data_IF_808677924064
#
_entry.id   IF_808677924064
#
_cell.length_a   1.000
_cell.length_b   1.000
_cell.length_c   1.000
_cell.angle_alpha   90.00
_cell.angle_beta   90.00
_cell.angle_gamma   90.00
#
_symmetry.space_group_name_H-M   'P 1'
#
loop_
_entity.id
_entity.type
_entity.pdbx_description
1 polymer ?
#
# COMPACT_ATOMS: atom_id res chain seq x y z
N UNK A 1 -4.64 -4.98 58.55
CA UNK A 1 -4.48 -6.41 57.76
C UNK A 1 -5.89 -6.19 57.50
N UNK A 2 -6.39 -6.24 55.90
CA UNK A 2 -5.27 -6.22 55.17
C UNK A 2 -6.08 -4.67 53.81
N UNK A 3 -4.90 -4.07 53.01
CA UNK A 3 -5.22 -2.90 52.29
C UNK A 3 -6.48 -3.46 51.31
N UNK A 4 -7.35 -2.63 51.11
CA UNK A 4 -8.10 -3.02 49.74
C UNK A 4 -7.09 -3.71 48.66
N UNK A 5 -7.12 -4.55 47.42
CA UNK A 5 -6.62 -4.63 46.74
C UNK A 5 -6.20 -3.97 45.87
N UNK A 6 -5.36 -3.63 45.33
CA UNK A 6 -5.03 -2.67 44.39
C UNK A 6 -5.67 -2.97 43.09
N UNK A 7 -6.43 -2.27 42.20
CA UNK A 7 -6.68 -2.67 41.25
C UNK A 7 -5.84 -2.66 40.09
N UNK A 8 -5.87 -3.73 39.43
CA UNK A 8 -4.27 -4.01 38.48
C UNK A 8 -4.49 -2.68 37.33
N UNK A 9 -3.30 -2.29 37.39
CA UNK A 9 -3.72 -1.08 36.24
C UNK A 9 -3.90 -1.73 34.81
N UNK A 10 -5.10 -1.29 34.58
CA UNK A 10 -5.31 -2.11 33.12
C UNK A 10 -4.19 -0.93 32.05
N UNK A 11 -3.33 -2.42 31.48
CA UNK A 11 -2.27 -1.69 30.24
C UNK A 11 -2.73 -0.62 29.40
N UNK A 12 -2.18 0.50 29.79
CA UNK A 12 -2.87 1.69 28.71
C UNK A 12 -3.10 1.61 27.55
N UNK A 13 -3.97 1.38 27.13
CA UNK A 13 -4.01 0.66 25.52
C UNK A 13 -3.87 2.57 24.84
N UNK A 14 -3.09 2.56 23.94
CA UNK A 14 -2.38 3.48 23.00
C UNK A 14 -3.64 4.36 22.54
N UNK A 15 -4.24 5.43 22.93
CA UNK A 15 -5.39 6.02 22.55
C UNK A 15 -4.80 6.30 20.99
N UNK A 16 -5.73 5.94 20.50
CA UNK A 16 -5.90 6.35 19.31
C UNK A 16 -4.56 5.10 18.24
N UNK A 17 -5.34 3.91 17.64
CA UNK A 17 -4.30 3.21 16.91
C UNK A 17 -4.08 4.42 15.17
N UNK A 18 -2.80 3.84 14.76
CA UNK A 18 -2.70 4.95 13.59
C UNK A 18 -3.08 4.71 12.41
N UNK A 19 -3.08 5.52 11.30
CA UNK A 19 -3.46 5.17 10.14
C UNK A 19 -2.65 4.62 9.04
N UNK A 20 -3.24 3.37 8.73
CA UNK A 20 -1.93 2.07 8.29
C UNK A 20 -2.27 2.10 6.89
N UNK A 21 -1.92 2.46 5.77
CA UNK A 21 -1.33 2.36 4.81
C UNK A 21 -0.86 1.83 3.99
N UNK A 22 -0.89 0.73 3.37
CA UNK A 22 -0.39 -0.16 2.04
C UNK A 22 0.13 0.36 1.19
N UNK A 23 1.49 0.07 0.55
CA UNK A 23 1.83 0.48 -0.58
C UNK A 23 1.85 -0.76 -1.23
N UNK A 24 1.40 -1.27 -2.54
CA UNK A 24 1.71 -2.38 -3.16
C UNK A 24 2.09 -2.08 -4.91
N UNK A 25 2.69 -3.18 -5.10
CA UNK A 25 2.66 -2.93 -7.19
C UNK A 25 4.00 -3.78 -7.18
N UNK A 26 4.08 -4.09 -8.46
CA UNK A 26 5.57 -4.68 -9.12
C UNK A 26 6.95 -4.21 -8.68
N UNK A 27 7.31 -5.56 -9.50
CA UNK A 27 9.04 -5.41 -8.56
C UNK A 27 9.37 -3.94 -9.88
N UNK A 28 10.33 -2.79 -8.84
CA UNK A 28 10.63 -2.19 -9.22
C UNK A 28 9.70 -0.65 -10.09
N UNK A 29 8.62 -0.68 -9.77
CA UNK A 29 7.37 0.40 -9.81
C UNK A 29 8.17 1.76 -9.16
N UNK A 30 8.53 1.45 -8.21
CA UNK A 30 8.77 2.60 -7.64
C UNK A 30 8.33 2.46 -5.83
N UNK A 31 7.58 2.08 -5.45
CA UNK A 31 7.16 1.77 -4.32
C UNK A 31 7.74 2.38 -3.15
N UNK A 32 9.53 2.05 -2.43
CA UNK A 32 9.84 2.76 -1.86
C UNK A 32 10.36 4.14 -1.85
N UNK A 33 10.70 4.51 -3.37
CA UNK A 33 10.49 5.87 -3.83
C UNK A 33 8.94 6.65 -3.48
N UNK A 34 8.19 6.22 -3.87
CA UNK A 34 6.82 6.84 -3.97
C UNK A 34 6.85 7.18 -1.93
N UNK A 35 7.18 5.55 -0.96
CA UNK A 35 7.01 6.06 0.35
C UNK A 35 7.87 7.47 0.76
N UNK A 36 9.19 7.04 0.33
CA UNK A 36 10.45 8.01 0.78
C UNK A 36 10.01 9.74 0.07
N UNK A 37 9.00 9.74 -1.21
CA UNK A 37 8.34 11.32 -1.80
C UNK A 37 7.01 11.37 -0.10
N UNK A 38 6.40 10.10 0.28
CA UNK A 38 5.05 10.67 1.19
C UNK A 38 5.93 10.64 2.12
N UNK A 39 7.23 10.81 2.69
CA UNK A 39 7.48 11.12 4.06
C UNK A 39 8.29 12.44 4.25
N UNK A 40 8.76 12.83 2.91
CA UNK A 40 9.37 14.24 2.37
C UNK A 40 8.26 15.05 2.17
N UNK A 41 7.46 15.16 2.33
CA UNK A 41 6.29 16.14 1.97
C UNK A 41 5.32 16.44 2.91
N UNK A 42 5.41 15.11 3.85
CA UNK A 42 4.28 15.36 5.21
C UNK A 42 5.09 14.82 6.69
N UNK A 43 6.34 14.69 6.42
CA UNK A 43 7.07 14.56 7.82
C UNK A 43 6.67 15.90 8.85
N UNK A 44 6.92 16.81 8.21
CA UNK A 44 6.49 17.79 8.82
C UNK A 44 5.17 18.38 9.39
N UNK A 45 4.08 17.41 9.48
CA UNK A 45 2.68 17.38 9.25
C UNK A 45 2.31 16.45 9.75
N UNK A 46 2.93 15.51 9.75
CA UNK A 46 2.44 14.31 10.37
C UNK A 46 3.48 13.29 10.57
N UNK A 47 3.28 12.59 12.05
CA UNK A 47 4.18 11.98 12.66
C UNK A 47 3.87 10.04 11.93
N UNK A 48 4.83 9.89 11.08
CA UNK A 48 4.86 8.82 10.26
C UNK A 48 6.17 8.21 10.73
N UNK A 49 5.52 6.92 10.39
CA UNK A 49 6.20 5.42 10.49
C UNK A 49 6.36 4.28 9.09
N UNK A 50 7.43 3.74 8.93
CA UNK A 50 7.68 2.70 8.06
C UNK A 50 7.69 1.42 8.34
N UNK A 51 7.15 0.40 7.37
CA UNK A 51 7.31 -0.86 7.67
C UNK A 51 7.92 -0.86 6.56
N UNK A 52 8.92 -1.93 6.08
CA UNK A 52 9.12 -2.45 4.36
C UNK A 52 9.20 -3.96 4.58
N UNK A 53 8.36 -4.51 3.77
CA UNK A 53 8.69 -5.91 3.28
C UNK A 53 9.37 -6.57 2.42
N UNK A 54 10.46 -7.10 2.83
CA UNK A 54 11.30 -8.00 1.35
C UNK A 54 11.31 -9.25 2.11
N UNK A 55 11.61 -10.43 0.76
CA UNK A 55 11.81 -11.97 1.11
C UNK A 55 12.88 -12.06 1.60
N UNK A 56 14.11 -11.30 1.62
CA UNK A 56 15.34 -11.58 1.72
C UNK A 56 16.62 -10.79 2.03
N UNK A 57 16.03 -9.77 1.55
CA UNK A 57 16.55 -8.36 2.39
C UNK A 57 16.28 -7.20 3.42
N UNK A 58 17.03 -6.20 3.32
CA UNK A 58 16.60 -4.80 4.31
C UNK A 58 16.80 -4.05 2.93
N UNK A 59 17.23 -4.29 1.80
CA UNK A 59 17.63 -3.09 1.22
C UNK A 59 16.49 -1.95 0.44
N UNK A 60 15.37 -2.29 0.75
CA UNK A 60 14.04 -1.10 0.69
C UNK A 60 14.21 -0.18 2.07
N UNK A 61 14.19 -0.70 3.52
CA UNK A 61 14.60 -0.02 4.39
C UNK A 61 16.11 1.12 4.48
N UNK A 62 17.23 -0.04 3.96
CA UNK A 62 18.06 0.78 3.19
C UNK A 62 17.96 2.12 2.33
N UNK A 63 17.20 1.76 1.45
CA UNK A 63 16.83 3.11 0.21
C UNK A 63 16.58 4.19 1.57
N UNK A 64 15.27 3.75 2.08
CA UNK A 64 14.51 4.84 3.10
C UNK A 64 15.22 5.56 3.55
N UNK A 65 16.07 4.71 5.16
CA UNK A 65 16.62 5.33 5.63
C UNK A 65 18.16 6.39 5.00
N UNK A 66 18.87 5.90 4.00
CA UNK A 66 19.91 6.58 3.51
C UNK A 66 19.11 7.90 2.40
N UNK A 67 17.69 7.61 1.96
CA UNK A 67 17.23 9.33 1.80
C UNK A 67 16.91 10.11 2.82
N UNK A 68 16.89 9.74 3.91
CA UNK A 68 16.74 10.89 4.92
C UNK A 68 15.80 11.39 5.64
N UNK A 69 14.42 10.57 5.11
CA UNK A 69 13.25 11.50 5.01
C UNK A 69 12.70 11.07 6.45
N UNK A 70 13.11 10.44 6.93
CA UNK A 70 12.49 10.06 8.31
C UNK A 70 14.12 9.73 9.31
N UNK A 71 13.54 9.86 10.97
CA UNK A 71 14.77 9.00 11.74
C UNK A 71 14.90 7.62 10.96
N UNK A 72 16.18 6.96 11.30
CA UNK A 72 15.93 5.75 10.75
C UNK A 72 15.40 4.79 11.19
N UNK A 73 15.47 4.71 12.91
CA UNK A 73 14.17 4.07 13.81
C UNK A 73 13.23 3.98 14.00
N UNK A 74 12.46 4.75 12.76
CA UNK A 74 11.27 4.92 12.98
C UNK A 74 10.82 4.09 11.56
N UNK A 75 11.84 3.77 10.86
CA UNK A 75 11.84 2.65 9.43
C UNK A 75 12.48 1.39 9.91
N UNK A 76 11.25 0.15 9.79
CA UNK A 76 11.96 -1.33 10.03
C UNK A 76 11.83 -1.73 8.51
N UNK A 77 12.51 -3.13 8.99
CA UNK A 77 12.66 -4.16 7.76
C UNK A 77 11.77 -5.60 8.45
N UNK A 78 10.78 -6.09 7.70
CA UNK A 78 10.51 -7.05 7.96
C UNK A 78 10.66 -8.35 7.06
N UNK A 79 12.01 -9.18 7.34
CA UNK A 79 12.15 -10.28 6.20
C UNK A 79 11.42 -11.71 6.62
N UNK A 80 10.76 -11.79 5.55
CA UNK A 80 9.33 -12.67 5.77
C UNK A 80 9.19 -14.16 4.98
N UNK A 81 11.27 -14.16 4.67
CA UNK A 81 11.34 -15.36 4.27
C UNK A 81 9.97 -15.76 3.38
N UNK A 82 8.91 -15.80 2.55
CA UNK A 82 8.11 -16.20 1.94
C UNK A 82 7.37 -15.84 0.89
N UNK A 83 6.60 -15.94 0.26
CA UNK A 83 6.15 -15.09 -1.07
C UNK A 83 5.50 -14.16 -0.57
N UNK A 84 5.72 -12.65 -1.36
CA UNK A 84 5.23 -11.07 -0.90
C UNK A 84 3.70 -11.45 -0.74
N UNK A 85 3.16 -11.73 -1.46
CA UNK A 85 1.56 -12.08 -1.40
C UNK A 85 0.99 -12.64 -0.20
N UNK A 86 2.11 -13.61 0.61
CA UNK A 86 1.56 -14.38 1.63
C UNK A 86 1.78 -13.32 3.17
N UNK A 87 2.64 -12.98 3.25
CA UNK A 87 3.23 -11.72 4.41
C UNK A 87 2.39 -10.48 4.35
N UNK A 88 1.56 -9.99 3.56
CA UNK A 88 0.75 -9.02 3.08
C UNK A 88 -0.59 -9.75 3.47
N UNK A 89 -0.99 -10.66 3.19
CA UNK A 89 -2.66 -11.32 2.89
C UNK A 89 -3.15 -12.24 3.67
N UNK A 90 -1.93 -13.42 3.52
CA UNK A 90 -2.49 -14.54 4.34
C UNK A 90 -2.09 -14.90 5.73
N UNK A 91 -1.00 -14.45 6.05
CA UNK A 91 0.08 -14.65 7.05
C UNK A 91 0.33 -13.03 7.24
N UNK A 92 -0.34 -12.12 7.98
CA UNK A 92 -0.12 -10.77 8.19
C UNK A 92 0.69 -10.52 9.40
N UNK A 93 0.94 -11.57 10.76
CA UNK A 93 1.47 -11.22 11.63
C UNK A 93 2.53 -11.01 12.01
N UNK A 94 3.99 -11.21 11.40
CA UNK A 94 5.04 -10.86 11.26
C UNK A 94 4.86 -9.07 10.66
N UNK A 95 4.06 -8.73 10.06
CA UNK A 95 3.87 -7.29 9.69
C UNK A 95 3.02 -6.41 10.68
N UNK A 96 2.09 -7.23 11.48
CA UNK A 96 0.94 -6.78 12.45
C UNK A 96 1.89 -6.47 13.54
N UNK A 97 2.81 -7.27 14.30
CA UNK A 97 3.94 -7.27 14.79
C UNK A 97 5.00 -6.28 15.21
N UNK A 98 5.46 -5.79 13.84
CA UNK A 98 6.38 -4.52 13.61
C UNK A 98 5.91 -3.09 13.73
N UNK A 99 4.35 -3.05 12.80
CA UNK A 99 3.37 -2.34 13.29
C UNK A 99 3.35 -1.60 14.37
N UNK A 100 2.78 -2.64 15.41
CA UNK A 100 2.75 -2.52 17.01
C UNK A 100 3.80 -2.11 17.76
N UNK A 101 4.65 -2.60 17.28
CA UNK A 101 6.14 -2.44 18.05
C UNK A 101 6.47 -0.77 17.64
N UNK A 102 6.49 -0.78 16.50
CA UNK A 102 6.94 0.66 15.77
C UNK A 102 5.70 1.74 16.79
N UNK A 103 4.76 1.47 16.77
CA UNK A 103 3.12 2.30 17.50
C UNK A 103 3.55 2.28 19.01
N UNK A 104 4.05 1.08 19.74
CA UNK A 104 4.36 1.32 20.99
C UNK A 104 5.95 2.48 21.16
N UNK A 105 6.74 2.35 20.20
CA UNK A 105 8.53 2.81 20.39
C UNK A 105 8.25 4.71 20.31
N UNK A 106 7.50 4.53 19.44
CA UNK A 106 7.19 6.05 18.43
C UNK A 106 5.64 6.60 18.53
N UNK A 107 5.13 6.02 19.83
CA UNK A 107 3.65 6.46 20.07
C UNK A 107 3.52 8.23 20.48
N UNK A 108 2.65 9.50 19.88
CA UNK A 108 1.76 9.12 18.80
C UNK A 108 2.11 8.83 17.00
N UNK A 109 1.72 7.66 16.48
CA UNK A 109 2.06 7.76 14.96
C UNK A 109 1.11 8.13 14.66
N UNK A 110 1.20 9.37 13.67
CA UNK A 110 -0.39 9.79 12.60
C UNK A 110 -0.84 8.55 11.67
N UNK A 111 0.61 8.04 10.99
CA UNK A 111 0.51 7.45 10.12
C UNK A 111 1.70 6.75 9.67
N UNK A 112 1.49 5.21 9.56
CA UNK A 112 2.36 4.19 9.38
C UNK A 112 2.06 3.24 7.74
N UNK A 113 3.13 3.29 7.13
CA UNK A 113 3.31 3.11 5.64
C UNK A 113 3.55 1.55 5.87
N UNK A 114 3.18 0.58 5.33
CA UNK A 114 3.38 -0.09 4.73
C UNK A 114 3.98 -0.93 3.07
N UNK A 115 4.94 -1.06 2.94
CA UNK A 115 5.61 -1.34 1.68
C UNK A 115 5.35 -2.85 1.81
N UNK A 116 4.54 -3.38 0.54
CA UNK A 116 4.60 -4.93 0.07
C UNK A 116 6.24 -5.04 -0.41
N UNK A 117 6.85 -6.30 -0.53
CA UNK A 117 7.47 -7.13 -1.15
C UNK A 117 6.67 -6.60 -2.93
N UNK A 118 7.95 -6.73 -3.92
CA UNK A 118 7.73 -6.31 -4.71
C UNK A 118 6.85 -7.57 -5.53
N UNK A 119 5.81 -7.41 -6.11
CA UNK A 119 4.74 -8.36 -6.75
C UNK A 119 3.69 -8.34 -7.99
N UNK A 120 3.27 -9.05 -8.68
CA UNK A 120 2.27 -9.04 -9.82
C UNK A 120 0.79 -8.02 -9.51
N UNK A 121 0.02 -8.01 -10.20
CA UNK A 121 -1.11 -7.12 -10.63
C UNK A 121 -1.93 -7.77 -9.36
N UNK A 122 -2.10 -8.59 -8.58
CA UNK A 122 -2.78 -9.31 -7.68
C UNK A 122 -2.85 -8.99 -6.21
N UNK A 123 -1.52 -8.47 -6.16
CA UNK A 123 -0.81 -8.16 -4.83
C UNK A 123 -2.41 -6.87 -4.33
N UNK A 124 -2.80 -7.31 -2.91
CA UNK A 124 -3.72 -6.63 -1.70
C UNK A 124 -3.02 -6.91 -0.64
N UNK A 125 -3.52 -6.06 -0.19
CA UNK A 125 -3.08 -6.09 1.33
C UNK A 125 -4.70 -6.61 2.33
N UNK A 126 -4.28 -7.58 3.12
CA UNK A 126 -5.24 -7.71 4.49
C UNK A 126 -6.03 -6.82 4.95
N UNK A 127 -7.14 -6.43 5.18
CA UNK A 127 -7.74 -5.28 5.98
C UNK A 127 -7.95 -5.76 7.13
N UNK A 128 -7.14 -7.01 7.87
CA UNK A 128 -6.82 -6.75 9.40
C UNK A 128 -5.22 -6.15 9.56
N UNK A 129 -4.81 -5.99 8.06
CA UNK A 129 -2.82 -5.51 8.39
C UNK A 129 -3.07 -3.92 8.39
N UNK A 130 -4.05 -3.33 7.08
CA UNK A 130 -3.78 -1.91 6.62
C UNK A 130 -5.72 -1.34 6.28
N UNK A 131 -5.71 0.17 6.54
CA UNK A 131 -7.15 0.55 6.76
C UNK A 131 -7.25 1.21 5.26
N UNK A 132 -6.15 1.34 4.25
CA UNK A 132 -6.51 1.74 3.19
C UNK A 132 -5.16 1.02 2.35
N UNK A 133 -5.26 1.08 0.70
CA UNK A 133 -3.70 0.76 0.02
C UNK A 133 -3.97 1.77 -1.28
N UNK A 134 -2.48 1.66 -1.47
CA UNK A 134 -2.38 2.73 -2.73
C UNK A 134 -1.70 1.34 -3.63
N UNK A 135 -1.55 1.32 -4.64
CA UNK A 135 -1.24 0.26 -6.29
C UNK A 135 -0.25 0.72 -7.03
N UNK A 136 1.14 0.34 -7.16
CA UNK A 136 1.97 1.29 -7.70
C UNK A 136 1.94 0.39 -9.18
N UNK A 137 1.80 1.26 -10.35
CA UNK A 137 1.96 0.52 -11.70
C UNK A 137 3.02 1.78 -11.98
N UNK A 138 3.85 1.66 -13.04
CA UNK A 138 4.22 2.37 -13.68
C UNK A 138 4.99 2.67 -15.05
N UNK A 139 4.88 3.91 -16.18
CA UNK A 139 4.85 3.46 -17.31
C UNK A 139 5.42 2.71 -18.42
N UNK A 140 6.71 2.69 -17.68
CA UNK A 140 7.74 1.44 -18.43
C UNK A 140 7.44 0.12 -18.68
N UNK A 141 6.56 -0.32 -17.32
CA UNK A 141 5.53 -1.44 -17.61
C UNK A 141 4.80 -1.72 -18.63
N UNK A 142 4.17 -0.53 -20.13
CA UNK A 142 3.32 -0.70 -20.48
C UNK A 142 2.05 0.05 -20.50
N UNK A 143 1.71 0.80 -21.10
CA UNK A 143 0.43 1.24 -21.23
C UNK A 143 -0.44 0.43 -21.31
N UNK A 144 -0.95 -0.74 -21.55
CA UNK A 144 -1.69 -1.97 -21.62
C UNK A 144 -1.63 -2.67 -20.23
N UNK A 145 -0.80 -2.41 -19.10
CA UNK A 145 -1.16 -2.94 -18.24
C UNK A 145 -2.17 -2.49 -16.99
N UNK A 146 -2.62 -1.22 -17.55
CA UNK A 146 -3.68 -0.76 -16.75
C UNK A 146 -5.12 -1.70 -16.99
N UNK A 147 -5.18 -1.82 -18.36
CA UNK A 147 -6.26 -2.62 -18.92
C UNK A 147 -6.11 -4.08 -18.32
N UNK A 148 -5.21 -4.76 -17.66
CA UNK A 148 -5.01 -6.15 -17.44
C UNK A 148 -6.07 -6.52 -16.38
N UNK A 149 -6.21 -5.16 -15.50
CA UNK A 149 -6.75 -5.38 -14.44
C UNK A 149 -6.05 -5.99 -12.96
N UNK A 150 -7.09 -6.84 -12.42
CA UNK A 150 -6.65 -7.55 -11.54
C UNK A 150 -7.10 -7.02 -9.88
N UNK A 151 -7.03 -7.48 -9.36
CA UNK A 151 -7.33 -7.13 -7.93
C UNK A 151 -6.54 -6.44 -7.00
N UNK A 152 -5.25 -6.09 -7.15
CA UNK A 152 -4.80 -4.44 -6.68
C UNK A 152 -5.06 -3.48 -7.52
N UNK A 153 -5.12 -4.11 -9.06
CA UNK A 153 -5.58 -2.69 -10.10
C UNK A 153 -7.38 -2.27 -9.97
N UNK A 154 -8.11 -3.10 -9.53
CA UNK A 154 -9.15 -2.86 -9.52
C UNK A 154 -9.90 -2.21 -8.16
N UNK A 155 -9.30 -2.59 -7.42
CA UNK A 155 -9.66 -2.69 -5.50
C UNK A 155 -8.77 -1.44 -4.17
N UNK A 156 -7.73 -1.21 -4.96
CA UNK A 156 -7.33 -0.27 -4.14
C UNK A 156 -7.58 0.94 -4.27
N UNK A 157 -7.52 1.82 -3.19
CA UNK A 157 -8.35 3.35 -2.69
C UNK A 157 -7.65 4.49 -3.58
N UNK A 158 -6.03 4.54 -4.24
CA UNK A 158 -5.72 4.80 -4.89
C UNK A 158 -4.72 4.42 -5.47
N UNK A 159 -4.89 4.58 -7.05
CA UNK A 159 -3.77 3.68 -8.01
C UNK A 159 -2.83 4.83 -8.81
N UNK A 160 -1.45 4.69 -8.56
CA UNK A 160 -0.65 5.24 -9.08
C UNK A 160 0.19 5.04 -10.47
N UNK A 161 -0.57 5.45 -11.44
CA UNK A 161 0.59 5.75 -12.43
C UNK A 161 2.07 6.45 -12.74
N UNK A 162 3.02 5.39 -11.87
CA UNK A 162 4.35 6.20 -12.16
C UNK A 162 4.92 6.26 -12.71
N UNK A 163 6.24 7.34 -12.45
CA UNK A 163 7.37 7.79 -13.74
C UNK A 163 6.57 8.35 -14.69
N UNK A 164 6.17 8.87 -14.66
CA UNK A 164 5.14 9.53 -16.06
C UNK A 164 6.42 10.14 -17.11
N UNK A 165 7.19 10.82 -16.25
CA UNK A 165 8.72 11.45 -16.86
C UNK A 165 9.17 10.64 -17.85
N UNK A 166 8.72 8.99 -17.77
CA UNK A 166 9.67 8.68 -19.08
C UNK A 166 8.96 7.95 -19.67
N UNK A 167 7.41 8.55 -19.86
CA UNK A 167 6.83 8.31 -20.97
C UNK A 167 7.18 8.21 -22.77
N UNK A 168 7.82 9.39 -22.56
CA UNK A 168 8.38 9.68 -23.93
C UNK A 168 9.69 8.25 -24.69
N UNK A 169 10.12 7.85 -24.02
CA UNK A 169 11.24 7.05 -24.15
C UNK A 169 10.55 5.61 -24.04
N UNK A 170 9.77 5.31 -23.75
CA UNK A 170 8.80 4.67 -24.03
C UNK A 170 7.74 4.25 -24.50
N UNK A 171 7.06 5.03 -25.12
CA UNK A 171 6.03 5.45 -26.34
C UNK A 171 4.83 5.07 -25.22
N UNK A 172 4.60 5.73 -24.07
CA UNK A 172 3.29 5.60 -23.44
C UNK A 172 2.65 6.82 -23.56
N UNK A 173 1.43 6.96 -24.21
CA UNK A 173 0.43 7.69 -23.44
C UNK A 173 -0.13 7.71 -22.31
N UNK A 174 0.24 8.88 -21.23
CA UNK A 174 0.00 8.98 -20.20
C UNK A 174 -1.84 9.33 -19.53
N UNK A 175 -2.02 9.91 -20.83
CA UNK A 175 -3.60 10.18 -20.27
C UNK A 175 -4.70 9.16 -20.70
N UNK A 176 -4.09 8.44 -22.17
CA UNK A 176 -4.92 7.74 -22.03
C UNK A 176 -4.68 5.76 -21.28
N UNK A 177 -3.28 5.83 -20.53
CA UNK A 177 -3.35 4.85 -19.35
C UNK A 177 -3.90 5.14 -18.37
N UNK A 178 -4.57 6.48 -17.60
CA UNK A 178 -4.84 7.03 -16.60
C UNK A 178 -6.41 6.91 -17.09
N UNK A 179 -7.28 6.56 -18.36
CA UNK A 179 -8.39 6.69 -18.73
C UNK A 179 -8.55 5.63 -19.13
N UNK A 180 -7.69 4.40 -19.28
CA UNK A 180 -7.69 2.89 -18.99
C UNK A 180 -8.15 2.17 -17.75
N UNK A 181 -6.78 2.93 -16.76
CA UNK A 181 -7.04 2.39 -15.22
C UNK A 181 -8.36 2.69 -14.50
N UNK A 182 -8.74 4.21 -15.20
CA UNK A 182 -10.24 4.59 -14.43
C UNK A 182 -11.23 3.87 -14.71
N UNK A 183 -11.17 3.34 -16.38
CA UNK A 183 -12.21 2.31 -16.35
C UNK A 183 -12.17 1.52 -16.41
N UNK A 184 -11.44 0.58 -15.95
CA UNK A 184 -11.13 -0.59 -15.44
C UNK A 184 -11.15 -0.36 -13.68
N UNK A 185 -11.33 0.60 -13.43
CA UNK A 185 -11.52 0.92 -11.35
C UNK A 185 -13.04 1.40 -11.54
N UNK A 186 -13.90 1.13 -12.61
CA UNK A 186 -15.22 2.07 -12.27
C UNK A 186 -14.83 3.37 -11.61
N UNK A 187 -13.89 4.01 -12.30
CA UNK A 187 -14.07 5.48 -11.65
C UNK A 187 -13.23 5.59 -10.58
N UNK A 188 -12.76 5.13 -9.96
CA UNK A 188 -11.86 5.29 -8.79
C UNK A 188 -10.55 5.91 -9.09
N UNK A 189 -10.17 6.42 -8.28
CA UNK A 189 -8.78 7.29 -8.63
C UNK A 189 -8.02 7.22 -8.92
N UNK A 190 -7.03 7.93 -9.74
CA UNK A 190 -6.05 7.27 -10.70
C UNK A 190 -5.05 8.40 -10.06
N UNK A 191 -3.31 8.91 -10.18
CA UNK A 191 -3.46 9.74 -10.58
C UNK A 191 -1.77 9.27 -10.90
N UNK A 192 -1.54 10.32 -12.24
CA UNK A 192 -0.72 10.06 -13.30
C UNK A 192 1.17 10.91 -11.86
N UNK A 193 1.95 10.36 -11.52
CA UNK A 193 2.99 10.35 -10.66
C UNK A 193 4.24 10.88 -11.43
N UNK A 194 4.68 12.02 -11.41
CA UNK A 194 6.28 11.82 -11.93
C UNK A 194 7.17 12.52 -10.35
N UNK A 195 8.11 12.10 -10.40
CA UNK A 195 8.74 12.68 -8.93
C UNK A 195 9.68 13.75 -9.24
N UNK A 196 9.48 14.38 -10.50
CA UNK A 196 10.03 15.76 -11.48
C UNK A 196 9.05 16.69 -11.06
N UNK A 197 7.66 16.37 -11.41
CA UNK A 197 6.82 17.14 -11.18
C UNK A 197 6.28 17.40 -9.86
N UNK A 198 6.29 18.58 -9.04
CA UNK A 198 5.80 19.23 -7.96
C UNK A 198 4.20 18.86 -8.00
N UNK A 199 3.39 19.70 -8.90
CA UNK A 199 2.30 19.39 -9.03
C UNK A 199 1.48 17.99 -9.22
N UNK A 200 2.34 16.75 -9.08
CA UNK A 200 1.94 15.44 -9.26
C UNK A 200 2.11 15.12 -7.97
N UNK A 201 3.10 15.65 -7.21
CA UNK A 201 3.49 15.52 -5.40
C UNK A 201 2.84 16.01 -5.07
N UNK A 202 1.97 17.14 -4.88
CA UNK A 202 1.02 17.82 -4.51
C UNK A 202 0.11 16.97 -4.27
N UNK A 203 -0.64 16.33 -5.41
CA UNK A 203 -2.08 15.57 -5.70
C UNK A 203 -2.03 14.41 -4.86
N UNK A 204 -0.70 14.07 -4.55
CA UNK A 204 -0.59 12.76 -3.86
C UNK A 204 -0.43 13.12 -2.31
N UNK A 205 0.21 13.96 -1.66
CA UNK A 205 -0.07 15.05 -0.59
C UNK A 205 -1.70 14.85 -0.40
N UNK A 206 -1.94 15.50 -0.88
CA UNK A 206 -3.36 15.86 -0.89
C UNK A 206 -4.39 14.73 -0.06
N UNK A 207 -4.18 13.67 -1.48
CA UNK A 207 -5.16 12.37 -1.24
C UNK A 207 -4.38 11.98 0.07
N UNK A 208 -3.20 11.75 0.75
CA UNK A 208 -3.37 11.05 1.70
C UNK A 208 -3.31 11.86 2.83
N UNK A 209 -3.86 13.07 2.99
CA UNK A 209 -3.97 13.83 3.94
C UNK A 209 -5.57 13.51 4.07
N UNK A 210 -5.81 13.71 2.87
CA UNK A 210 -7.77 13.25 2.71
C UNK A 210 -7.72 12.19 3.36
N UNK A 211 -7.13 11.04 2.95
CA UNK A 211 -7.82 9.55 3.33
C UNK A 211 -7.35 9.36 4.51
N UNK A 212 -5.89 10.32 4.96
CA UNK A 212 -5.62 10.50 6.88
C UNK A 212 -6.73 10.68 7.70
N UNK A 213 -7.62 11.94 7.04
CA UNK A 213 -8.85 12.62 7.75
C UNK A 213 -9.82 11.23 7.30
N UNK A 214 -10.63 10.93 6.74
CA UNK A 214 -11.56 9.86 6.05
C UNK A 214 -11.46 8.54 7.05
N UNK A 215 -10.29 7.94 7.47
CA UNK A 215 -9.91 7.08 8.03
C UNK A 215 -10.73 7.29 9.87
N UNK A 216 -10.07 8.64 9.66
CA UNK A 216 -9.81 9.28 11.43
C UNK A 216 -11.25 9.07 12.05
N UNK A 217 -12.11 9.74 11.16
CA UNK A 217 -13.27 10.08 10.90
C UNK A 217 -14.66 8.72 11.23
N UNK A 218 -13.76 7.57 10.89
CA UNK A 218 -14.34 6.90 10.87
C UNK A 218 -15.32 5.85 9.61
N UNK A 219 -15.03 7.01 8.50
CA UNK A 219 -15.79 7.43 6.66
C UNK A 219 -15.44 6.30 5.54
N UNK A 220 -14.29 5.67 6.02
CA UNK A 220 -13.85 4.92 5.14
C UNK A 220 -13.42 3.36 5.85
N UNK A 221 -14.08 2.39 4.92
CA UNK A 221 -13.94 1.04 5.36
C UNK A 221 -13.03 0.27 4.52
N UNK A 222 -12.39 -0.39 5.15
CA UNK A 222 -11.32 -1.00 4.06
C UNK A 222 -11.61 -2.33 3.62
N UNK A 223 -11.32 -2.42 1.97
CA UNK A 223 -11.56 -3.55 1.15
C UNK A 223 -11.08 -4.62 1.57
N UNK A 224 -11.26 -5.31 1.44
CA UNK A 224 -11.10 -6.95 1.56
C UNK A 224 -11.18 -7.68 0.06
N UNK A 225 -10.10 -8.18 0.02
CA UNK A 225 -9.61 -8.56 -1.95
C UNK A 225 -10.47 -9.53 -2.21
N UNK A 226 -11.56 -9.80 -1.08
CA UNK A 226 -12.51 -11.27 -1.05
C UNK A 226 -12.04 -12.61 -2.14
N UNK A 227 -13.01 -13.18 -2.54
CA UNK A 227 -12.85 -14.33 -3.18
C UNK A 227 -12.04 -14.47 -4.32
N UNK A 228 -11.16 -15.45 -4.92
CA UNK A 228 -10.84 -15.47 -6.04
C UNK A 228 -11.82 -14.77 -7.17
N UNK A 229 -11.34 -14.09 -8.02
CA UNK A 229 -11.66 -13.63 -9.21
C UNK A 229 -12.33 -14.59 -10.16
N UNK A 230 -13.34 -14.17 -10.90
CA UNK A 230 -13.94 -15.87 -11.80
C UNK A 230 -13.29 -16.06 -12.93
N UNK A 231 -12.89 -17.22 -13.73
CA UNK A 231 -11.88 -17.38 -14.45
C UNK A 231 -12.75 -18.41 -15.53
N UNK A 232 -12.11 -18.50 -16.43
CA UNK A 232 -12.80 -18.93 -17.65
C UNK A 232 -11.83 -20.08 -18.46
N UNK A 233 -12.20 -21.21 -19.00
CA UNK A 233 -10.95 -21.75 -19.16
C UNK A 233 -11.91 -22.82 -20.89
N UNK A 234 -11.11 -22.98 -21.90
CA UNK A 234 -11.91 -23.89 -23.31
C UNK A 234 -11.67 -25.14 -22.61
N UNK A 235 -13.20 -25.66 -22.51
CA UNK A 235 -13.27 -27.33 -22.23
C UNK A 235 -12.30 -28.03 -23.39
N UNK A 236 -12.56 -29.29 -23.39
CA UNK A 236 -11.98 -30.54 -24.53
C UNK A 236 -13.02 -30.37 -25.48
N UNK A 237 -13.92 -29.39 -25.47
CA UNK A 237 -15.45 -29.63 -26.24
C UNK A 237 -15.32 -28.31 -27.28
N UNK A 238 -14.59 -27.42 -26.81
CA UNK A 238 -14.38 -25.78 -27.42
C UNK A 238 -15.68 -25.25 -26.43
N UNK A 239 -16.27 -24.91 -25.24
CA UNK A 239 -16.73 -24.79 -24.34
C UNK A 239 -16.31 -23.74 -23.64
N UNK A 240 -16.58 -22.55 -23.49
CA UNK A 240 -16.49 -21.67 -22.77
C UNK A 240 -16.79 -22.03 -21.13
N UNK A 241 -16.22 -22.66 -20.47
CA UNK A 241 -16.40 -22.97 -18.82
C UNK A 241 -16.01 -22.09 -17.98
N UNK A 242 -16.97 -20.99 -17.08
CA UNK A 242 -16.61 -20.05 -16.08
C UNK A 242 -16.84 -20.39 -14.68
N UNK A 243 -15.92 -20.41 -13.92
CA UNK A 243 -15.83 -20.68 -12.66
C UNK A 243 -16.05 -19.38 -11.74
N UNK A 244 -16.96 -19.27 -11.23
CA UNK A 244 -17.18 -18.36 -10.61
C UNK A 244 -17.16 -18.68 -8.86
N UNK A 245 -16.31 -18.35 -7.70
CA UNK A 245 -15.73 -18.68 -6.59
C UNK A 245 -16.76 -17.50 -5.55
N UNK A 246 -17.69 -18.11 -4.79
CA UNK A 246 -18.40 -17.53 -3.78
C UNK A 246 -17.76 -18.03 -2.44
N UNK A 247 -18.05 -17.18 -1.20
CA UNK A 247 -17.60 -17.68 -0.14
C UNK A 247 -19.11 -18.41 0.67
#
# INVERSE_FOLDING_TARGET
MPDAPDTPDTPDTPETRSFRLGVAGPVGTGKSSLIATICRELADELRLGVITNDIYTDEDARLLRSAGVLDPDRIRAVETGACPHTAIRDDVTPNLIAVEDLERDFAPLDVVLVESGGDNLTATFSPALVDAQIFVLDVAGGGDVARKGGPGIARADLLVVNKTDLAPYVEVDVDRMVKDAEAARDGKTVLALSRKDPASIARLREWVRAMTNVVRTGDHTPVDPGPMAPHSHIGEDGAVITHVHTH
#
